data_IF_652561083819
#
_entry.id   IF_652561083819
#
_cell.length_a   1.000
_cell.length_b   1.000
_cell.length_c   1.000
_cell.angle_alpha   90.00
_cell.angle_beta   90.00
_cell.angle_gamma   90.00
#
_symmetry.space_group_name_H-M   'P 1'
#
loop_
_entity.id
_entity.type
_entity.pdbx_description
1 polymer ?
#
# COMPACT_ATOMS: atom_id res chain seq x y z
N UNK A 1 3.36 44.57 11.93
CA UNK A 1 4.65 44.47 10.70
C UNK A 1 3.71 43.02 9.92
N UNK A 2 2.65 43.16 9.18
CA UNK A 2 1.94 41.76 8.84
C UNK A 2 1.90 41.68 7.43
N UNK A 3 2.46 42.93 6.72
CA UNK A 3 2.12 43.00 5.06
C UNK A 3 3.08 42.39 4.67
N UNK A 4 4.47 42.46 4.78
CA UNK A 4 5.56 41.82 4.46
C UNK A 4 5.49 40.41 3.98
N UNK A 5 5.46 39.71 6.00
CA UNK A 5 5.02 38.54 5.96
C UNK A 5 3.60 37.63 4.97
N UNK A 6 2.38 38.50 4.77
CA UNK A 6 1.59 38.31 3.97
C UNK A 6 2.39 38.12 2.39
N UNK A 7 2.37 38.84 2.19
CA UNK A 7 3.26 38.83 0.72
C UNK A 7 4.22 38.06 0.01
N UNK A 8 4.98 37.88 1.21
CA UNK A 8 6.49 36.88 1.52
C UNK A 8 5.68 35.55 1.32
N UNK A 9 4.56 35.12 2.10
CA UNK A 9 4.00 33.96 2.22
C UNK A 9 3.08 33.83 1.26
N UNK A 10 2.50 34.72 0.34
CA UNK A 10 1.88 34.23 -1.52
C UNK A 10 3.45 34.43 -1.96
N UNK A 11 4.10 34.71 -2.07
CA UNK A 11 5.20 34.62 -3.16
C UNK A 11 5.74 33.47 -3.36
N UNK A 12 6.12 33.27 -1.61
CA UNK A 12 6.64 31.88 -1.21
C UNK A 12 5.94 30.60 -1.16
N UNK A 13 4.98 30.73 -0.70
CA UNK A 13 3.74 29.70 -0.59
C UNK A 13 4.13 29.11 1.12
N UNK A 14 2.28 28.98 1.30
CA UNK A 14 2.07 28.51 2.79
C UNK A 14 2.30 26.88 2.70
N UNK A 15 3.28 26.24 3.50
CA UNK A 15 3.94 24.92 3.58
C UNK A 15 2.36 24.33 4.44
N UNK A 16 1.99 24.80 4.85
CA UNK A 16 0.70 24.18 5.72
C UNK A 16 -0.51 23.62 4.88
N UNK A 17 -0.62 25.32 3.97
CA UNK A 17 -2.00 24.64 2.79
C UNK A 17 -1.42 23.93 1.61
N UNK A 18 0.38 24.03 1.65
CA UNK A 18 0.69 22.98 0.23
C UNK A 18 0.40 21.69 1.10
N UNK A 19 0.43 21.43 1.81
CA UNK A 19 0.49 19.78 2.81
C UNK A 19 -1.03 19.33 3.27
N UNK A 20 -2.15 20.50 3.26
CA UNK A 20 -3.17 20.04 3.11
C UNK A 20 -4.06 20.34 1.56
N UNK A 21 -3.22 20.77 1.08
CA UNK A 21 -3.95 20.12 -0.39
C UNK A 21 -3.62 19.32 -1.03
N UNK A 22 -2.49 18.91 -0.67
CA UNK A 22 -2.02 17.34 -0.97
C UNK A 22 -2.59 16.29 -0.72
N UNK A 23 -2.91 16.32 1.07
CA UNK A 23 -3.86 15.28 1.67
C UNK A 23 -5.69 15.06 1.12
N UNK A 24 -6.10 16.38 0.66
CA UNK A 24 -7.55 16.38 0.22
C UNK A 24 -8.55 15.46 -0.91
N UNK A 25 -7.12 15.23 -1.79
CA UNK A 25 -7.79 14.77 -2.84
C UNK A 25 -8.20 12.69 -1.97
N UNK A 26 -7.07 12.36 -1.28
CA UNK A 26 -7.26 11.53 -0.52
C UNK A 26 -8.01 11.35 0.82
N UNK A 27 -8.77 12.52 1.20
CA UNK A 27 -9.63 13.03 2.04
C UNK A 27 -11.44 12.60 0.98
N UNK A 28 -11.42 13.19 0.09
CA UNK A 28 -12.17 13.08 -0.85
C UNK A 28 -12.50 11.78 -1.36
N UNK A 29 -11.60 10.96 -1.58
CA UNK A 29 -11.79 9.56 -1.83
C UNK A 29 -12.09 8.88 -0.65
N UNK A 30 -11.98 9.34 0.74
CA UNK A 30 -12.31 8.25 1.59
C UNK A 30 -13.74 8.91 1.67
N UNK A 31 -14.25 10.06 1.77
CA UNK A 31 -15.78 10.55 2.23
C UNK A 31 -16.48 9.39 1.17
N UNK A 32 -16.20 9.25 -0.79
CA UNK A 32 -16.82 8.64 -1.39
C UNK A 32 -17.71 7.77 -1.11
N UNK A 33 -16.99 6.83 -0.07
CA UNK A 33 -17.38 5.53 0.36
C UNK A 33 -18.23 5.34 1.38
N UNK A 34 -18.28 6.87 2.18
CA UNK A 34 -18.87 6.69 3.37
C UNK A 34 -20.26 6.87 3.25
N UNK A 35 -21.28 6.71 2.35
CA UNK A 35 -22.68 6.48 1.78
C UNK A 35 -22.58 4.56 2.08
N UNK A 36 -21.81 4.00 1.19
CA UNK A 36 -22.08 2.83 1.27
C UNK A 36 -21.48 2.09 2.62
N UNK A 37 -20.82 2.41 3.71
CA UNK A 37 -20.07 1.96 4.73
C UNK A 37 -21.45 2.44 5.29
N UNK A 38 -21.94 3.51 5.57
CA UNK A 38 -23.36 3.77 6.32
C UNK A 38 -23.96 2.85 6.19
N UNK A 39 -24.60 2.56 5.44
CA UNK A 39 -25.33 1.34 5.30
C UNK A 39 -25.26 0.36 5.41
N UNK A 40 -24.12 -0.51 5.81
CA UNK A 40 -23.98 -1.57 6.17
C UNK A 40 -24.68 -1.81 7.83
N UNK A 41 -24.72 -3.22 7.98
CA UNK A 41 -25.47 -3.94 9.32
C UNK A 41 -24.05 -4.07 10.08
N UNK A 42 -24.16 -4.28 11.40
CA UNK A 42 -22.87 -4.52 12.27
C UNK A 42 -21.83 -6.09 11.46
N UNK A 43 -22.82 -6.88 11.62
CA UNK A 43 -22.21 -7.85 11.19
C UNK A 43 -21.69 -7.92 9.52
N UNK A 44 -22.36 -7.06 8.47
CA UNK A 44 -21.75 -6.91 7.10
C UNK A 44 -20.68 -6.13 7.46
N UNK A 45 -20.43 -5.15 8.30
CA UNK A 45 -18.93 -4.56 8.37
C UNK A 45 -18.06 -5.04 9.35
N UNK A 46 -18.10 -5.95 9.90
CA UNK A 46 -17.39 -7.14 10.49
C UNK A 46 -17.33 -7.79 9.24
N UNK A 47 -17.57 -8.32 8.35
CA UNK A 47 -17.32 -8.92 7.26
C UNK A 47 -16.23 -8.43 6.37
N UNK A 48 -16.47 -6.96 6.06
CA UNK A 48 -15.69 -6.17 5.40
C UNK A 48 -14.02 -6.76 5.99
N UNK A 49 -13.93 -6.60 7.26
CA UNK A 49 -12.24 -7.17 7.64
C UNK A 49 -11.99 -8.59 6.96
N UNK A 50 -12.91 -9.91 6.86
CA UNK A 50 -12.76 -10.82 6.28
C UNK A 50 -12.30 -10.59 4.71
N UNK A 51 -13.54 -9.60 4.15
CA UNK A 51 -13.09 -9.58 2.49
C UNK A 51 -11.35 -9.22 2.25
N UNK A 52 -11.23 -7.74 2.97
CA UNK A 52 -9.74 -7.54 3.12
C UNK A 52 -8.75 -8.53 3.30
N UNK A 53 -9.04 -9.38 4.30
CA UNK A 53 -7.95 -10.29 4.46
C UNK A 53 -8.06 -11.37 3.31
N UNK A 54 -8.62 -11.64 3.09
CA UNK A 54 -8.89 -12.53 1.26
C UNK A 54 -8.55 -12.01 0.38
N UNK A 55 -8.84 -11.02 0.04
CA UNK A 55 -8.44 -9.92 -1.24
C UNK A 55 -6.78 -10.06 -0.84
N UNK A 56 -6.47 -9.62 0.14
CA UNK A 56 -4.58 -9.29 -0.11
C UNK A 56 -4.41 -10.93 -0.54
N UNK A 57 -4.83 -11.95 1.00
CA UNK A 57 -4.59 -13.14 0.37
C UNK A 57 -4.37 -13.92 -0.72
N UNK A 58 -5.69 -13.44 -1.26
CA UNK A 58 -5.48 -13.72 -3.14
C UNK A 58 -4.51 -12.92 -4.46
N UNK A 59 -4.19 -11.96 -3.71
CA UNK A 59 -3.56 -10.69 -4.77
C UNK A 59 -2.19 -11.35 -4.37
N UNK A 60 -1.37 -11.83 -2.94
CA UNK A 60 -0.11 -12.71 -2.86
C UNK A 60 0.26 -13.89 -3.19
N UNK A 61 -1.01 -14.49 -3.29
CA UNK A 61 -1.25 -16.40 -3.81
C UNK A 61 0.20 -16.45 -4.71
N UNK A 62 0.01 -15.41 -5.89
CA UNK A 62 0.65 -16.09 -7.14
C UNK A 62 2.16 -15.79 -6.32
N UNK A 63 2.46 -14.94 -5.96
CA UNK A 63 4.26 -14.50 -5.66
C UNK A 63 4.25 -15.79 -4.65
N UNK A 64 3.46 -15.79 -3.52
CA UNK A 64 3.76 -16.62 -2.65
C UNK A 64 3.73 -18.36 -2.94
N UNK A 65 3.05 -18.52 -3.76
CA UNK A 65 3.53 -19.59 -4.69
C UNK A 65 4.82 -19.75 -5.57
N UNK A 66 4.76 -18.85 -6.34
CA UNK A 66 6.71 -19.16 -6.89
C UNK A 66 7.67 -18.69 -5.83
N UNK A 67 7.26 -18.10 -4.46
CA UNK A 67 8.32 -18.01 -3.42
C UNK A 67 8.67 -19.48 -2.98
N UNK A 68 7.51 -20.21 -2.64
CA UNK A 68 7.72 -21.47 -1.93
C UNK A 68 8.60 -22.54 -2.89
N UNK A 69 7.87 -22.75 -4.52
CA UNK A 69 8.83 -23.53 -5.12
C UNK A 69 9.69 -23.02 -5.69
N UNK A 70 10.65 -21.70 -5.41
CA UNK A 70 11.67 -21.12 -5.17
C UNK A 70 13.12 -21.42 -4.55
N UNK A 71 11.77 -21.67 -2.76
CA UNK A 71 12.38 -22.14 -1.67
C UNK A 71 12.80 -23.83 -1.37
N UNK A 72 11.67 -24.35 -2.50
CA UNK A 72 11.92 -25.64 -2.44
C UNK A 72 12.99 -26.57 -3.51
N UNK A 73 13.45 -25.71 -4.34
CA UNK A 73 14.37 -25.93 -5.10
C UNK A 73 15.56 -25.42 -4.84
N UNK A 74 15.11 -23.88 -3.68
CA UNK A 74 16.91 -24.04 -3.43
C UNK A 74 17.53 -25.34 -2.32
N UNK A 75 16.35 -26.19 -1.62
CA UNK A 75 17.26 -27.17 -0.78
C UNK A 75 18.08 -28.15 -1.28
N UNK A 76 17.79 -28.33 -3.07
CA UNK A 76 18.88 -29.28 -3.52
C UNK A 76 19.76 -28.82 -4.70
N UNK A 77 19.27 -27.65 -4.88
CA UNK A 77 20.31 -26.59 -5.47
C UNK A 77 21.84 -26.30 -5.37
N UNK A 78 22.90 -26.16 -6.51
CA UNK A 78 23.91 -26.33 -5.85
C UNK A 78 24.67 -24.55 -5.32
N UNK A 79 25.27 -24.45 -4.61
CA UNK A 79 25.78 -23.08 -4.45
C UNK A 79 25.92 -21.74 -4.76
N UNK A 80 26.03 -21.84 -6.14
CA UNK A 80 25.68 -20.98 -6.94
C UNK A 80 24.45 -20.48 -7.78
N UNK A 81 23.21 -21.72 -7.51
CA UNK A 81 22.20 -21.56 -8.14
C UNK A 81 21.66 -21.24 -6.81
N UNK A 82 21.82 -21.20 -6.10
CA UNK A 82 20.72 -21.19 -4.47
C UNK A 82 21.10 -19.31 -4.66
N UNK A 83 22.04 -18.81 -4.99
CA UNK A 83 22.36 -17.48 -4.82
C UNK A 83 21.33 -16.65 -5.55
N UNK A 84 21.03 -17.26 -6.66
CA UNK A 84 20.30 -16.52 -8.08
C UNK A 84 18.64 -17.08 -7.74
N UNK A 85 18.50 -17.82 -6.55
CA UNK A 85 17.13 -18.57 -6.70
C UNK A 85 16.75 -17.39 -5.06
N UNK A 86 18.02 -16.95 -4.19
CA UNK A 86 17.67 -16.26 -3.11
C UNK A 86 17.43 -14.53 -3.78
N UNK A 87 18.33 -14.12 -4.74
CA UNK A 87 18.04 -13.02 -5.45
C UNK A 87 16.61 -12.96 -6.06
N UNK A 88 15.58 -13.92 -6.42
CA UNK A 88 14.96 -13.58 -7.28
C UNK A 88 14.01 -13.74 -5.88
N UNK A 89 14.00 -14.83 -5.13
CA UNK A 89 12.90 -14.38 -3.94
C UNK A 89 12.81 -13.05 -3.26
N UNK A 90 14.12 -12.25 -2.80
CA UNK A 90 13.85 -11.00 -2.47
C UNK A 90 13.08 -10.30 -3.46
N UNK A 91 13.31 -10.38 -4.69
CA UNK A 91 12.80 -9.98 -5.85
C UNK A 91 11.32 -9.61 -6.03
N UNK A 92 10.75 -10.73 -5.70
CA UNK A 92 9.13 -11.19 -5.74
C UNK A 92 8.34 -10.65 -4.20
N UNK A 93 9.36 -11.02 -3.25
CA UNK A 93 8.92 -10.21 -1.97
C UNK A 93 8.88 -8.96 -1.64
N UNK A 94 10.05 -8.00 -2.55
CA UNK A 94 10.05 -6.71 -2.84
C UNK A 94 8.46 -6.25 -4.11
N UNK A 95 8.36 -6.79 -5.11
CA UNK A 95 7.27 -6.80 -5.56
C UNK A 95 5.60 -7.25 -4.98
N UNK A 96 6.08 -7.81 -4.37
CA UNK A 96 4.73 -8.52 -3.80
C UNK A 96 3.76 -7.41 -2.55
N UNK A 97 5.49 -6.49 -1.79
CA UNK A 97 4.29 -5.12 -0.90
C UNK A 97 4.45 -3.81 -1.64
N UNK A 98 5.25 -4.27 -2.92
CA UNK A 98 5.10 -2.29 -4.13
C UNK A 98 3.45 -2.05 -4.42
#
# INVERSE_FOLDING_TARGET
>A
MNLLNSILKIFLGDKKKKDLKGLQPIVDAVHSFEQEIASLTNDELRQKTQQFREEIKNRNLEFQTKIDALKENALTAEISEKEEIYNEIDRLENEMYA
#
